data_IF_586987347658
#
_entry.id   IF_586987347658
#
_cell.length_a   1.000
_cell.length_b   1.000
_cell.length_c   1.000
_cell.angle_alpha   90.00
_cell.angle_beta   90.00
_cell.angle_gamma   90.00
#
_symmetry.space_group_name_H-M   'P 1'
#
loop_
_entity.id
_entity.type
_entity.pdbx_description
1 polymer ?
#
# COMPACT_ATOMS: atom_id res chain seq x y z
N UNK A 1 7.68 3.89 -8.53
CA UNK A 1 7.45 2.42 -8.32
C UNK A 1 8.36 1.77 -7.21
N UNK A 2 7.46 1.28 -6.70
CA UNK A 2 8.27 0.70 -5.28
C UNK A 2 8.28 -1.63 -6.08
N UNK A 3 9.11 -1.39 -5.01
CA UNK A 3 9.70 -2.87 -5.42
C UNK A 3 9.72 -3.83 -4.47
N UNK A 4 9.28 -5.09 -4.25
CA UNK A 4 9.25 -6.01 -3.50
C UNK A 4 10.18 -7.10 -4.46
N UNK A 5 11.34 -7.54 -3.41
CA UNK A 5 12.06 -8.56 -4.10
C UNK A 5 11.66 -9.41 -4.59
N UNK A 6 12.16 -9.97 -5.66
CA UNK A 6 11.71 -11.07 -6.84
C UNK A 6 12.70 -12.41 -5.80
N UNK A 7 11.80 -13.60 -6.42
CA UNK A 7 11.99 -14.65 -6.12
C UNK A 7 12.66 -15.29 -4.47
N UNK A 8 11.67 -15.05 -3.60
CA UNK A 8 11.50 -15.78 -2.20
C UNK A 8 10.09 -15.57 -1.85
N UNK A 9 9.67 -16.93 -1.70
CA UNK A 9 8.47 -16.79 -0.83
C UNK A 9 7.79 -16.44 0.26
N UNK A 10 8.47 -15.23 0.42
CA UNK A 10 8.71 -14.58 1.34
C UNK A 10 8.61 -13.17 1.22
N UNK A 11 8.28 -12.30 1.37
CA UNK A 11 8.58 -10.70 0.99
C UNK A 11 9.37 -10.35 2.80
N UNK A 12 10.36 -10.03 2.44
CA UNK A 12 10.96 -9.51 3.82
C UNK A 12 10.83 -8.39 4.50
N UNK A 13 9.53 -8.13 4.08
CA UNK A 13 8.79 -6.83 4.40
C UNK A 13 9.77 -5.50 4.42
N UNK A 14 11.09 -6.06 3.74
CA UNK A 14 11.80 -4.80 3.25
C UNK A 14 11.18 -4.06 2.25
N UNK A 15 10.61 -2.80 1.86
CA UNK A 15 10.00 -2.08 0.51
C UNK A 15 11.36 -0.65 0.13
N UNK A 16 11.82 -1.47 -1.07
CA UNK A 16 12.79 0.01 -1.80
C UNK A 16 11.49 0.96 -2.05
N UNK A 17 12.32 2.21 -2.16
CA UNK A 17 11.45 3.45 -3.03
C UNK A 17 12.21 3.58 -4.56
N UNK A 18 12.42 3.05 -5.50
CA UNK A 18 13.05 3.01 -7.08
C UNK A 18 12.76 4.62 -7.31
N UNK A 19 11.52 4.56 -7.30
CA UNK A 19 10.99 6.41 -7.73
C UNK A 19 10.01 7.57 -6.39
N UNK A 20 10.05 7.87 -5.80
CA UNK A 20 9.39 8.83 -5.28
C UNK A 20 8.65 9.57 -5.33
N UNK A 21 7.94 10.38 -4.78
CA UNK A 21 7.14 11.53 -5.03
C UNK A 21 8.15 12.50 -5.66
N UNK A 22 7.40 13.32 -6.86
CA UNK A 22 8.22 14.30 -7.45
C UNK A 22 7.76 15.59 -6.65
N UNK A 23 6.58 15.59 -6.07
CA UNK A 23 5.74 17.01 -5.64
C UNK A 23 5.73 16.40 -3.93
N UNK A 24 5.35 17.80 -2.95
CA UNK A 24 5.24 17.86 -2.10
C UNK A 24 3.75 17.19 -1.60
N UNK A 25 3.35 16.61 -0.93
CA UNK A 25 2.22 16.18 -0.09
C UNK A 25 1.55 16.74 1.32
N UNK A 26 2.33 17.46 1.95
CA UNK A 26 2.32 18.23 3.27
C UNK A 26 0.68 18.96 2.52
N UNK A 27 -0.32 18.63 4.08
CA UNK A 27 -1.19 19.30 3.71
C UNK A 27 -2.41 19.15 2.65
N UNK A 28 -1.83 17.79 2.12
CA UNK A 28 -2.96 17.32 1.21
C UNK A 28 -3.54 16.06 1.23
N UNK A 29 -4.17 15.76 0.30
CA UNK A 29 -5.35 14.74 0.51
C UNK A 29 -5.19 13.64 -0.24
N UNK A 30 -4.44 12.79 0.07
CA UNK A 30 -3.52 11.81 -0.74
C UNK A 30 -4.78 10.29 -0.47
N UNK A 31 -4.85 9.87 -1.85
CA UNK A 31 -5.19 8.42 -2.28
C UNK A 31 -4.45 7.45 -2.51
N UNK A 32 -3.84 6.32 -1.92
CA UNK A 32 -3.21 5.35 -2.68
C UNK A 32 -3.99 4.77 -3.39
N UNK A 33 -3.25 4.06 -4.55
CA UNK A 33 -4.21 3.25 -5.47
C UNK A 33 -3.69 1.90 -5.80
N UNK A 34 -3.78 0.85 -5.37
CA UNK A 34 -3.40 -0.56 -5.35
C UNK A 34 -4.21 -1.31 -6.76
N UNK A 35 -3.93 -1.92 -7.44
CA UNK A 35 -4.51 -2.98 -8.54
C UNK A 35 -4.94 -4.44 -7.51
N UNK A 36 -4.43 -4.62 -6.61
CA UNK A 36 -4.36 -5.65 -5.34
C UNK A 36 -3.67 -6.11 -4.43
N UNK A 37 -4.41 -6.18 -3.53
CA UNK A 37 -4.22 -6.16 -1.89
C UNK A 37 -4.23 -7.65 -1.94
N UNK A 38 -2.71 -8.54 -1.14
CA UNK A 38 -2.75 -9.72 -0.68
C UNK A 38 -2.40 -9.66 0.47
N UNK A 39 -0.68 -9.80 0.92
CA UNK A 39 -0.84 -9.75 2.28
C UNK A 39 -1.02 -8.35 2.98
N UNK A 40 -1.17 -7.46 2.36
CA UNK A 40 -1.30 -6.15 2.62
C UNK A 40 -0.18 -5.45 3.13
N UNK A 41 1.24 -5.83 3.44
CA UNK A 41 2.71 -5.55 3.46
C UNK A 41 2.91 -3.92 2.87
N UNK A 42 2.71 -4.50 1.65
CA UNK A 42 3.39 -2.96 0.83
C UNK A 42 2.44 -1.64 1.19
N UNK A 43 0.98 -1.56 1.26
CA UNK A 43 0.30 -0.38 1.69
C UNK A 43 0.82 -0.34 2.77
N UNK A 44 0.66 -0.85 3.76
CA UNK A 44 0.84 -0.87 5.37
C UNK A 44 2.38 0.01 5.20
N UNK A 45 3.31 -0.39 4.27
CA UNK A 45 4.44 0.25 4.75
C UNK A 45 4.30 1.95 4.01
N UNK A 46 3.45 1.95 2.72
CA UNK A 46 3.43 2.93 2.28
C UNK A 46 2.99 4.03 3.17
N UNK A 47 1.61 3.39 3.61
CA UNK A 47 0.83 4.44 4.65
C UNK A 47 2.02 5.15 5.63
N UNK A 48 2.54 3.97 6.20
CA UNK A 48 3.67 4.74 7.02
C UNK A 48 4.95 5.22 6.79
N UNK A 49 5.31 5.20 5.52
CA UNK A 49 6.32 5.86 5.00
C UNK A 49 5.59 7.42 4.76
N UNK A 50 4.55 7.75 3.85
CA UNK A 50 4.05 9.14 3.38
C UNK A 50 3.45 9.26 4.55
N UNK A 51 3.35 9.00 6.15
CA UNK A 51 2.07 10.09 7.06
C UNK A 51 3.74 10.33 7.32
N UNK A 52 4.93 10.53 6.98
CA UNK A 52 5.57 10.79 8.06
C UNK A 52 6.16 12.48 7.17
N UNK A 53 5.08 12.50 5.96
CA UNK A 53 4.79 13.90 5.11
C UNK A 53 4.24 14.64 5.65
N UNK A 54 3.24 14.23 6.54
CA UNK A 54 2.50 15.34 7.30
C UNK A 54 0.99 15.41 5.96
N UNK A 55 0.56 14.67 5.11
CA UNK A 55 -0.59 14.59 4.42
C UNK A 55 -1.64 15.14 5.21
N UNK A 56 -2.81 16.21 4.80
CA UNK A 56 -4.24 16.03 5.29
C UNK A 56 -5.04 15.00 5.64
N UNK A 57 -4.65 14.41 4.97
CA UNK A 57 -5.54 12.91 4.83
C UNK A 57 -5.07 11.80 4.04
N UNK A 58 -4.85 10.37 4.36
CA UNK A 58 -4.17 9.44 3.48
C UNK A 58 -5.02 8.65 3.82
N UNK A 59 -5.16 7.47 2.55
CA UNK A 59 -6.53 6.76 2.34
C UNK A 59 -5.85 5.87 1.07
N UNK A 60 -6.46 4.33 0.93
CA UNK A 60 -6.46 3.52 0.62
C UNK A 60 -7.47 2.93 -0.49
N UNK A 61 -6.83 2.51 -1.53
CA UNK A 61 -7.84 2.10 -2.73
C UNK A 61 -7.15 0.85 -2.93
N UNK A 62 -7.97 0.30 -3.56
CA UNK A 62 -7.43 -1.56 -4.13
C UNK A 62 -8.87 -1.43 -4.93
N UNK A 63 -8.35 -2.33 -6.21
CA UNK A 63 -9.41 -2.87 -7.29
C UNK A 63 -9.69 -4.21 -6.87
N UNK A 64 -8.36 -4.81 -6.29
CA UNK A 64 -8.82 -6.39 -6.26
C UNK A 64 -8.25 -6.24 -4.85
N UNK A 65 -8.96 -7.23 -3.60
CA UNK A 65 -8.74 -7.71 -2.41
C UNK A 65 -8.87 -9.16 -2.23
N UNK A 66 -7.61 -9.97 -1.72
CA UNK A 66 -7.56 -11.08 -1.71
C UNK A 66 -7.91 -10.80 0.37
N UNK A 67 -9.06 -11.39 1.15
CA UNK A 67 -9.32 -11.10 2.01
C UNK A 67 -8.45 -12.04 3.41
N UNK A 68 -8.55 -13.15 2.47
CA UNK A 68 -7.69 -14.65 3.43
C UNK A 68 -6.42 -14.47 3.76
N UNK A 69 -5.79 -13.74 2.33
CA UNK A 69 -4.06 -13.24 2.07
C UNK A 69 -3.89 -12.35 3.16
N UNK A 70 -4.50 -11.47 3.62
CA UNK A 70 -4.27 -9.73 4.60
C UNK A 70 -3.73 -10.77 5.66
N UNK A 71 -2.26 -10.15 6.00
CA UNK A 71 -1.70 -10.65 7.78
C UNK A 71 -1.71 -9.49 8.39
N UNK A 72 -1.98 -8.60 7.51
CA UNK A 72 -1.24 -7.02 8.62
C UNK A 72 -2.73 -6.30 8.80
N UNK A 73 -3.28 -5.76 9.89
CA UNK A 73 -4.60 -4.63 10.37
C UNK A 73 -4.46 -3.22 9.06
N UNK A 74 -4.61 -3.41 8.24
CA UNK A 74 -4.88 -2.24 6.91
C UNK A 74 -6.10 -2.46 6.86
N UNK A 75 -6.82 -1.02 7.35
CA UNK A 75 -7.71 -0.09 6.80
C UNK A 75 -7.47 0.30 5.28
N UNK A 76 -8.72 -0.12 4.27
CA UNK A 76 -8.98 0.12 2.77
C UNK A 76 -10.18 0.99 2.90
N UNK A 77 -10.16 1.88 2.56
CA UNK A 77 -11.48 3.17 2.03
C UNK A 77 -12.18 2.48 1.40
N UNK A 78 -11.19 2.24 0.28
CA UNK A 78 -12.08 1.93 -0.80
C UNK A 78 -11.43 0.20 -1.84
N UNK A 79 -13.03 -0.65 -1.65
CA UNK A 79 -12.72 -2.14 -2.60
C UNK A 79 -13.57 -1.97 -3.44
N UNK A 80 -13.00 -2.49 -4.32
CA UNK A 80 -13.44 -3.01 -5.93
C UNK A 80 -14.30 -4.21 -5.76
N UNK A 81 -13.15 -5.51 -5.23
CA UNK A 81 -13.64 -6.61 -4.94
C UNK A 81 -13.23 -7.47 -4.45
N UNK A 82 -13.96 -7.90 -3.53
CA UNK A 82 -13.21 -9.58 -2.83
C UNK A 82 -12.89 -10.72 -4.02
N UNK A 83 -11.67 -11.25 -4.00
CA UNK A 83 -11.69 -12.42 -4.60
C UNK A 83 -11.09 -13.56 -3.78
N UNK A 84 -11.17 -14.58 -3.95
CA UNK A 84 -10.88 -15.76 -3.64
C UNK A 84 -8.89 -16.08 -4.10
N UNK A 85 -8.10 -16.52 -2.77
CA UNK A 85 -7.06 -16.79 -3.18
C UNK A 85 -6.61 -17.41 -4.47
#
# INVERSE_FOLDING_TARGET
>A
AVSSYGSSTSSSGVVRILKDLDRDINDRDVLIVEDIVDSGLTPKWLLRNLATRRPRSLKVCTLLRKPDAVRVDLDIDYIGFDIPN
#
